data_IF_976043526995
#
_entry.id   IF_976043526995
#
_cell.length_a   1.000
_cell.length_b   1.000
_cell.length_c   1.000
_cell.angle_alpha   90.00
_cell.angle_beta   90.00
_cell.angle_gamma   90.00
#
_symmetry.space_group_name_H-M   'P 1'
#
loop_
_entity.id
_entity.type
_entity.pdbx_description
1 polymer ?
#
# COMPACT_ATOMS: atom_id res chain seq x y z
N UNK A 1 -30.18 -4.08 18.49
CA UNK A 1 -29.10 -5.43 19.40
C UNK A 1 -27.85 -4.99 18.51
N UNK A 2 -26.81 -4.32 18.71
CA UNK A 2 -25.78 -4.12 18.23
C UNK A 2 -25.23 -5.50 17.79
N UNK A 3 -25.23 -6.10 17.03
CA UNK A 3 -24.60 -7.15 16.28
C UNK A 3 -22.93 -6.36 16.10
N UNK A 4 -22.03 -6.42 17.14
CA UNK A 4 -20.55 -6.42 17.31
C UNK A 4 -19.71 -7.36 16.65
N UNK A 5 -19.68 -7.29 14.87
CA UNK A 5 -18.71 -7.86 14.22
C UNK A 5 -17.36 -8.87 15.44
N UNK A 6 -17.63 -9.79 15.46
CA UNK A 6 -16.21 -10.08 16.35
C UNK A 6 -15.32 -11.19 15.33
N UNK A 7 -14.07 -10.91 15.82
CA UNK A 7 -12.91 -10.91 14.96
C UNK A 7 -12.27 -12.58 15.02
N UNK A 8 -12.40 -13.13 14.11
CA UNK A 8 -11.88 -14.71 13.72
C UNK A 8 -10.52 -14.74 13.64
N UNK A 9 -10.26 -16.07 15.20
CA UNK A 9 -8.68 -16.30 15.08
C UNK A 9 -8.22 -17.70 14.20
N UNK A 10 -7.14 -17.92 13.44
CA UNK A 10 -7.05 -18.41 13.17
C UNK A 10 -6.02 -19.25 13.48
N UNK A 11 -5.38 -20.40 13.78
CA UNK A 11 -4.15 -21.14 14.00
C UNK A 11 -3.86 -21.66 12.74
N UNK A 12 -2.94 -21.40 12.37
CA UNK A 12 -2.31 -21.67 10.85
C UNK A 12 -0.52 -21.73 11.23
N UNK A 13 0.04 -22.58 10.39
CA UNK A 13 1.35 -22.72 10.76
C UNK A 13 2.45 -22.07 9.12
N UNK A 14 1.54 -21.68 8.04
CA UNK A 14 1.64 -21.23 7.03
C UNK A 14 2.15 -19.89 7.06
N UNK A 15 3.48 -19.67 7.32
CA UNK A 15 4.37 -17.71 7.10
C UNK A 15 3.30 -17.20 6.32
N UNK A 16 3.02 -17.35 5.20
CA UNK A 16 1.87 -16.54 4.30
C UNK A 16 0.75 -16.26 4.73
N UNK A 17 -0.04 -17.06 6.08
CA UNK A 17 -1.15 -16.90 6.01
C UNK A 17 -0.77 -16.43 7.51
N UNK A 18 0.13 -16.52 8.51
CA UNK A 18 0.24 -15.55 9.09
C UNK A 18 1.20 -14.27 8.73
N UNK A 19 1.21 -13.31 7.90
CA UNK A 19 1.59 -12.64 7.48
C UNK A 19 0.79 -11.75 7.18
N UNK A 20 -0.27 -12.65 6.45
CA UNK A 20 -1.81 -12.18 5.92
C UNK A 20 -2.68 -11.90 7.10
N UNK A 21 -2.84 -12.49 7.92
CA UNK A 21 -3.39 -12.37 9.44
C UNK A 21 -3.03 -11.47 9.89
N UNK A 22 -1.67 -11.18 10.23
CA UNK A 22 -1.31 -9.64 11.05
C UNK A 22 -1.89 -8.31 10.59
N UNK A 23 -2.02 -8.25 9.25
CA UNK A 23 -2.56 -7.40 8.01
C UNK A 23 -4.14 -7.45 8.50
N UNK A 24 -4.94 -8.34 8.34
CA UNK A 24 -6.16 -9.10 8.68
C UNK A 24 -6.44 -8.11 10.23
N UNK A 25 -5.77 -8.39 11.38
CA UNK A 25 -5.77 -7.99 12.19
C UNK A 25 -5.42 -6.36 12.83
N UNK A 26 -4.52 -5.97 11.84
CA UNK A 26 -4.27 -4.58 12.14
C UNK A 26 -5.36 -3.60 11.40
N UNK A 27 -5.81 -3.71 10.58
CA UNK A 27 -7.20 -3.20 9.70
C UNK A 27 -8.57 -3.83 10.56
N UNK A 28 -8.71 -5.02 11.03
CA UNK A 28 -9.80 -5.39 11.62
C UNK A 28 -10.44 -4.08 13.11
N UNK A 29 -8.90 -3.70 13.73
CA UNK A 29 -9.01 -3.32 14.78
C UNK A 29 -8.94 -1.87 14.80
N UNK A 30 -8.74 -1.23 13.70
CA UNK A 30 -9.10 -0.14 12.89
C UNK A 30 -10.32 0.60 12.29
N UNK A 31 -10.81 -0.81 11.63
CA UNK A 31 -11.97 -0.24 10.55
C UNK A 31 -13.52 -0.21 11.01
N UNK A 32 -14.25 0.19 10.40
CA UNK A 32 -15.89 0.57 10.66
C UNK A 32 -16.73 -1.14 10.43
N UNK A 33 -18.07 -1.40 11.18
CA UNK A 33 -18.45 -2.51 10.85
C UNK A 33 -18.88 -3.08 10.10
N UNK A 34 -19.01 -2.45 8.41
CA UNK A 34 -19.21 -3.04 7.33
C UNK A 34 -17.88 -3.79 6.88
N UNK A 35 -16.66 -2.78 7.36
CA UNK A 35 -15.36 -3.03 6.88
C UNK A 35 -15.25 -4.19 7.28
N UNK A 36 -15.16 -4.81 8.98
CA UNK A 36 -15.16 -5.93 9.79
C UNK A 36 -15.79 -7.15 8.88
N UNK A 37 -17.00 -6.93 8.48
CA UNK A 37 -17.43 -8.10 7.64
C UNK A 37 -16.91 -8.13 6.66
N UNK A 38 -16.26 -7.32 5.55
CA UNK A 38 -15.89 -7.57 4.48
C UNK A 38 -14.26 -7.92 4.95
N UNK A 39 -13.20 -7.52 6.04
CA UNK A 39 -12.49 -8.53 6.22
C UNK A 39 -12.38 -10.02 6.79
N UNK A 40 -13.52 -10.16 7.39
CA UNK A 40 -13.58 -11.09 7.97
C UNK A 40 -14.13 -12.55 6.81
N UNK A 41 -14.86 -11.42 5.88
CA UNK A 41 -15.23 -12.54 4.83
C UNK A 41 -13.81 -13.10 4.15
N UNK A 42 -13.28 -12.10 3.64
CA UNK A 42 -12.06 -12.37 2.90
C UNK A 42 -10.98 -13.20 3.63
N UNK A 43 -10.77 -12.89 5.03
CA UNK A 43 -9.47 -14.26 5.65
C UNK A 43 -10.22 -15.47 5.62
N UNK A 44 -11.77 -15.61 5.91
CA UNK A 44 -12.26 -16.76 5.50
C UNK A 44 -11.88 -17.40 3.90
N UNK A 45 -12.14 -16.52 3.18
CA UNK A 45 -12.04 -16.90 1.64
C UNK A 45 -10.47 -17.46 1.48
N UNK A 46 -9.61 -16.89 1.95
CA UNK A 46 -8.05 -17.06 1.70
C UNK A 46 -7.95 -18.37 2.63
N UNK A 47 -8.40 -18.44 4.15
CA UNK A 47 -7.93 -19.57 4.84
C UNK A 47 -8.63 -21.27 3.54
N UNK A 48 -9.94 -21.00 3.42
CA UNK A 48 -10.70 -21.55 2.46
C UNK A 48 -9.36 -21.78 1.16
N UNK A 49 -8.56 -20.83 0.29
CA UNK A 49 -7.88 -21.19 -0.55
C UNK A 49 -9.01 -21.06 -1.79
N UNK A 50 -10.07 -20.04 -1.70
CA UNK A 50 -10.92 -19.39 -2.37
C UNK A 50 -10.80 -18.29 -3.44
N UNK A 51 -9.58 -17.53 -2.55
CA UNK A 51 -8.99 -16.31 -3.33
C UNK A 51 -7.16 -16.79 -3.09
N UNK A 52 -6.73 -16.10 -3.82
CA UNK A 52 -5.64 -15.80 -3.73
C UNK A 52 -5.05 -14.79 -2.77
N UNK A 53 -3.85 -14.86 -2.83
CA UNK A 53 -2.99 -13.71 -1.94
C UNK A 53 -2.92 -12.26 -2.36
N UNK A 54 -2.56 -12.46 -3.53
CA UNK A 54 -2.93 -11.27 -4.57
C UNK A 54 -4.35 -10.20 -4.05
N UNK A 55 -5.14 -11.14 -4.45
CA UNK A 55 -6.55 -10.25 -4.19
C UNK A 55 -6.84 -10.37 -2.77
N UNK A 56 -6.80 -11.07 -1.95
CA UNK A 56 -6.81 -10.37 -0.60
C UNK A 56 -6.40 -9.22 -0.27
N UNK A 57 -4.70 -9.11 -0.48
CA UNK A 57 -3.92 -7.63 -0.57
C UNK A 57 -4.97 -6.75 -1.20
N UNK A 58 -5.30 -6.52 -2.53
CA UNK A 58 -6.04 -5.63 -2.63
C UNK A 58 -7.37 -5.42 -2.25
N UNK A 59 -8.25 -6.12 -1.90
CA UNK A 59 -9.33 -6.29 -1.09
C UNK A 59 -8.99 -5.23 0.42
N UNK A 60 -7.87 -5.68 0.97
CA UNK A 60 -7.01 -4.96 2.25
C UNK A 60 -6.68 -3.31 2.24
N UNK A 61 -6.16 -3.41 1.01
CA UNK A 61 -5.64 -2.16 0.19
C UNK A 61 -6.79 -1.06 -0.05
N UNK A 62 -7.74 -1.41 -0.79
CA UNK A 62 -9.08 -0.82 -1.21
C UNK A 62 -9.40 0.73 -0.40
N UNK A 63 -9.53 0.62 0.95
CA UNK A 63 -9.63 1.82 1.74
C UNK A 63 -8.22 2.74 1.89
N UNK A 64 -7.30 1.87 1.36
CA UNK A 64 -5.75 2.87 2.07
C UNK A 64 -5.88 3.75 0.32
N UNK A 65 -6.28 4.56 0.22
CA UNK A 65 -6.48 5.26 -0.83
C UNK A 65 -4.59 5.34 -1.48
N UNK A 66 -4.94 4.72 -2.25
CA UNK A 66 -4.26 3.68 -3.55
C UNK A 66 -3.46 5.17 -4.27
N UNK A 67 -4.27 5.88 -4.16
CA UNK A 67 -3.48 7.50 -4.90
C UNK A 67 -2.74 8.14 -4.14
N UNK A 68 -1.33 7.24 -3.24
CA UNK A 68 -0.13 7.87 -2.76
C UNK A 68 0.44 7.37 -3.97
N UNK A 69 1.17 8.40 -5.09
CA UNK A 69 1.69 7.86 -6.00
C UNK A 69 2.78 8.29 -5.54
N UNK A 70 3.88 6.83 -5.78
CA UNK A 70 4.99 7.08 -4.96
C UNK A 70 5.94 8.20 -5.57
N UNK A 71 5.62 8.87 -4.03
CA UNK A 71 6.69 9.90 -4.34
C UNK A 71 8.17 10.15 -4.25
N UNK A 72 8.50 10.63 -5.41
CA UNK A 72 10.23 10.41 -5.38
C UNK A 72 10.09 12.33 -4.95
N UNK A 73 10.60 12.28 -3.90
CA UNK A 73 11.61 13.36 -3.13
C UNK A 73 12.64 13.72 -4.36
N UNK A 74 12.52 15.05 -4.95
CA UNK A 74 13.69 15.62 -5.78
C UNK A 74 14.77 15.84 -4.57
N UNK A 75 15.87 15.85 -4.68
CA UNK A 75 17.01 15.84 -4.13
C UNK A 75 17.20 17.29 -4.67
N UNK A 76 16.96 18.38 -3.90
CA UNK A 76 17.28 19.54 -4.03
C UNK A 76 18.46 19.80 -3.90
N UNK A 77 19.68 19.34 -4.44
CA UNK A 77 21.21 20.23 -3.70
C UNK A 77 22.35 19.59 -4.49
N UNK A 78 22.73 20.40 -5.40
CA UNK A 78 24.57 20.44 -5.49
C UNK A 78 25.08 21.93 -6.65
N UNK A 79 25.68 22.23 -6.13
CA UNK A 79 26.76 23.24 -6.75
C UNK A 79 26.97 22.86 -7.95
N UNK A 80 26.81 21.03 -8.54
CA UNK A 80 27.26 20.49 -9.45
C UNK A 80 25.83 20.91 -10.44
N UNK A 81 24.88 20.47 -9.91
CA UNK A 81 23.56 20.94 -10.87
C UNK A 81 23.28 22.43 -11.20
N UNK A 82 23.96 22.98 -10.16
CA UNK A 82 23.63 24.65 -11.11
C UNK A 82 25.14 24.74 -11.79
N UNK A 83 25.74 24.45 -12.11
CA UNK A 83 27.31 24.74 -12.51
C UNK A 83 26.24 24.13 -14.15
N UNK A 84 26.27 22.63 -14.19
CA UNK A 84 25.27 22.15 -15.21
C UNK A 84 24.69 22.74 -16.04
N UNK A 85 23.31 23.45 -15.22
CA UNK A 85 23.03 24.24 -15.64
C UNK A 85 23.13 25.60 -16.52
N UNK A 86 24.35 26.45 -15.96
CA UNK A 86 24.51 27.13 -16.68
C UNK A 86 25.45 27.36 -17.87
N UNK A 87 26.06 25.59 -17.69
CA UNK A 87 27.42 25.45 -18.81
C UNK A 87 26.09 25.49 -20.57
N UNK A 88 24.92 24.55 -19.80
CA UNK A 88 24.01 24.57 -20.79
C UNK A 88 23.35 25.54 -21.82
N UNK A 89 22.81 26.58 -21.23
CA UNK A 89 22.82 28.07 -21.01
C UNK A 89 23.39 28.33 -22.33
N UNK A 90 24.92 28.92 -22.03
CA UNK A 90 26.53 29.05 -22.75
C UNK A 90 25.89 28.55 -23.72
N UNK A 91 25.97 26.86 -23.89
CA UNK A 91 26.39 26.43 -24.97
C UNK A 91 24.93 26.30 -26.07
N UNK A 92 23.56 26.63 -25.05
CA UNK A 92 22.59 26.84 -26.38
C UNK A 92 22.84 28.51 -27.03
N UNK A 93 22.93 29.41 -26.38
CA UNK A 93 23.41 31.01 -26.47
C UNK A 93 24.79 30.84 -27.67
N UNK A 94 26.02 29.92 -27.62
CA UNK A 94 26.56 30.02 -28.42
C UNK A 94 26.40 28.63 -29.80
N UNK A 95 25.24 28.10 -30.18
CA UNK A 95 24.77 26.93 -30.53
C UNK A 95 23.67 28.25 -31.60
N UNK A 96 23.17 29.29 -31.38
CA UNK A 96 22.26 30.06 -31.76
C UNK A 96 22.67 31.29 -32.14
N UNK A 97 23.84 31.87 -31.90
CA UNK A 97 24.58 32.93 -32.69
C UNK A 97 25.61 32.82 -33.54
#
# INVERSE_FOLDING_TARGET
MDETVEKLSFESTDFKFSTAYGKYSDQFDGGDEERKEILNTAISQLHMEEISYPNFYAIIDADIDSSRPFHRSRIQGSRKFAYRKSERKIDRIKRHK
#
